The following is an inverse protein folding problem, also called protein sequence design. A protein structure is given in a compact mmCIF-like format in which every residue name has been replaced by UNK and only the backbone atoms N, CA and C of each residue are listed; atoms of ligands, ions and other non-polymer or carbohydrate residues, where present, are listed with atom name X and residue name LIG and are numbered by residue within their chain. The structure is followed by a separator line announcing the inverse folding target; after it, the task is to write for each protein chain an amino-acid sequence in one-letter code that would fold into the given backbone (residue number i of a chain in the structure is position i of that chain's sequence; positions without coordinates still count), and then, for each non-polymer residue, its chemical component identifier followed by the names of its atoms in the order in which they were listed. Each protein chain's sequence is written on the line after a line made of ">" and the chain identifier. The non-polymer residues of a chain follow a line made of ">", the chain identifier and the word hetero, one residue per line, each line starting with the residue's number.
data_IF_509886008729
#
_entry.id   IF_509886008729
#
_cell.length_a   1.000
_cell.length_b   1.000
_cell.length_c   1.000
_cell.angle_alpha   90.00
_cell.angle_beta   90.00
_cell.angle_gamma   90.00
#
_symmetry.space_group_name_H-M   'P 1'
#
loop_
_entity.id
_entity.type
_entity.pdbx_description
1 polymer ?
#
# COMPACT_ATOMS: atom_id res chain seq x y z
N UNK A 1 7.20 15.68 5.26
CA UNK A 1 6.11 15.11 6.47
C UNK A 1 5.93 15.82 7.96
N UNK A 2 7.56 15.48 8.72
CA UNK A 2 7.57 15.60 9.86
C UNK A 2 7.59 17.37 9.70
N UNK A 3 8.16 17.65 9.25
CA UNK A 3 8.87 19.40 9.04
C UNK A 3 7.33 19.94 9.07
N UNK A 4 6.60 19.65 8.04
CA UNK A 4 5.29 20.32 7.60
C UNK A 4 3.97 20.07 8.70
N UNK A 5 4.02 18.87 9.61
CA UNK A 5 2.81 18.69 10.33
C UNK A 5 1.82 18.03 8.92
N UNK A 6 2.18 17.85 7.86
CA UNK A 6 1.18 16.95 6.68
C UNK A 6 0.85 15.55 7.11
N UNK A 7 -0.38 15.01 7.59
CA UNK A 7 -0.88 13.95 7.91
C UNK A 7 -0.82 13.02 6.56
N UNK A 8 -0.60 11.85 6.28
CA UNK A 8 -0.12 10.50 5.32
C UNK A 8 -0.55 9.00 5.70
N UNK A 9 -0.78 8.98 4.91
CA UNK A 9 -1.02 7.15 4.85
C UNK A 9 0.46 6.84 3.94
N UNK A 10 1.09 5.63 3.97
CA UNK A 10 2.03 5.25 3.29
C UNK A 10 1.25 3.55 2.92
N UNK A 11 1.03 3.52 1.46
CA UNK A 11 0.59 2.45 1.53
C UNK A 11 1.65 1.34 1.12
N UNK A 12 1.51 0.27 1.59
CA UNK A 12 3.00 -1.04 1.56
C UNK A 12 3.33 -1.75 -0.21
N UNK A 13 3.57 -2.57 -0.23
CA UNK A 13 3.41 -3.00 -1.42
C UNK A 13 2.60 -4.16 -1.69
N UNK A 14 2.62 -4.16 -3.47
CA UNK A 14 1.48 -5.39 -3.18
C UNK A 14 1.91 -6.70 -3.98
N UNK A 15 1.63 -7.76 -3.39
CA UNK A 15 1.73 -9.21 -4.32
C UNK A 15 1.85 -8.92 -5.56
N UNK A 16 2.61 -9.54 -6.35
CA UNK A 16 2.98 -9.93 -7.70
C UNK A 16 3.49 -11.69 -8.26
N UNK A 17 3.82 -12.09 -9.15
CA UNK A 17 4.22 -13.37 -9.71
C UNK A 17 5.67 -13.45 -9.10
N UNK A 18 5.47 -14.36 -8.68
CA UNK A 18 6.69 -15.32 -7.56
C UNK A 18 8.02 -15.62 -8.84
N UNK A 19 9.01 -15.45 -9.20
CA UNK A 19 9.85 -15.73 -9.92
C UNK A 19 10.18 -13.81 -11.35
N UNK A 20 9.94 -14.57 -12.69
CA UNK A 20 10.17 -13.20 -13.92
C UNK A 20 11.23 -12.99 -13.77
N UNK A 21 11.14 -11.80 -15.14
CA UNK A 21 12.46 -11.11 -15.29
C UNK A 21 12.63 -10.50 -13.56
N UNK A 22 11.84 -9.80 -12.80
CA UNK A 22 12.24 -9.49 -11.64
C UNK A 22 12.30 -9.76 -10.69
N UNK A 23 12.54 -11.47 -10.28
CA UNK A 23 13.03 -12.31 -9.28
C UNK A 23 12.15 -11.54 -8.09
N UNK A 24 10.76 -11.16 -8.42
CA UNK A 24 10.04 -11.21 -7.27
C UNK A 24 9.69 -12.21 -6.24
N UNK A 25 9.32 -12.14 -4.85
CA UNK A 25 8.66 -13.52 -4.37
C UNK A 25 8.32 -12.72 -3.06
N UNK A 26 7.42 -13.73 -2.55
CA UNK A 26 6.48 -13.32 -1.36
C UNK A 26 7.74 -13.41 0.07
N UNK A 27 8.51 -13.91 0.51
CA UNK A 27 9.61 -13.60 1.52
C UNK A 27 9.67 -12.05 1.66
N UNK A 28 10.45 -11.70 0.28
CA UNK A 28 11.20 -10.13 -0.09
C UNK A 28 9.84 -9.24 -0.02
N UNK A 29 8.60 -9.45 -0.23
CA UNK A 29 7.46 -8.70 -0.97
C UNK A 29 6.95 -8.80 1.10
N UNK A 30 7.02 -9.53 1.82
CA UNK A 30 6.50 -9.71 3.14
C UNK A 30 7.52 -8.85 3.84
N UNK A 31 9.06 -9.04 3.93
CA UNK A 31 10.14 -7.98 4.40
C UNK A 31 10.39 -7.13 4.12
N UNK A 32 9.26 -6.47 3.26
CA UNK A 32 9.22 -5.25 2.72
C UNK A 32 8.10 -4.40 3.60
N UNK A 33 7.01 -5.33 3.91
CA UNK A 33 5.93 -4.71 4.06
C UNK A 33 6.23 -4.59 5.61
N UNK A 34 6.63 -5.32 6.53
CA UNK A 34 6.94 -5.24 7.82
C UNK A 34 8.06 -4.07 7.81
N UNK A 35 9.09 -4.09 7.01
CA UNK A 35 10.29 -3.07 7.25
C UNK A 35 9.75 -1.23 7.41
N UNK A 36 8.33 -1.33 6.24
CA UNK A 36 7.73 -0.12 6.11
C UNK A 36 6.60 0.02 7.11
N UNK A 37 5.95 -1.03 7.68
CA UNK A 37 4.98 -0.91 8.89
C UNK A 37 5.80 -0.11 10.48
N UNK A 38 7.29 -0.23 10.25
CA UNK A 38 7.67 -0.09 11.50
C UNK A 38 8.26 1.37 11.44
N UNK A 39 8.65 1.88 10.27
CA UNK A 39 9.75 3.15 9.31
C UNK A 39 8.96 4.24 9.03
N UNK A 40 8.00 3.81 8.37
CA UNK A 40 6.83 4.74 7.54
C UNK A 40 6.23 6.29 8.87
N UNK A 41 6.45 5.88 10.22
CA UNK A 41 5.92 7.47 11.02
C UNK A 41 6.39 8.67 10.80
N UNK A 42 5.72 9.43 10.35
CA UNK A 42 4.46 9.94 11.21
C UNK A 42 3.48 9.32 10.60
N UNK A 43 3.89 8.58 9.14
CA UNK A 43 2.26 8.46 8.44
C UNK A 43 1.58 7.25 8.77
N UNK A 44 0.58 7.13 8.63
CA UNK A 44 0.00 5.69 8.78
C UNK A 44 0.12 4.69 7.88
N UNK A 45 0.53 3.67 8.13
CA UNK A 45 0.60 2.63 7.19
C UNK A 45 -0.48 1.63 7.11
N UNK A 46 -0.57 1.84 5.81
CA UNK A 46 -1.88 0.33 5.06
C UNK A 46 -1.03 -0.25 4.35
N UNK A 47 -1.18 -1.80 5.00
CA UNK A 47 -0.52 -2.87 4.49
C UNK A 47 -1.93 -4.03 3.18
N UNK A 48 -0.80 -3.65 2.30
CA UNK A 48 -1.48 -3.52 0.68
C UNK A 48 -1.93 -5.14 0.00
N UNK A 49 -0.93 -5.86 1.48
CA UNK A 49 -0.65 -7.24 1.31
C UNK A 49 -1.92 -8.19 1.93
N UNK A 50 -2.54 -7.74 3.25
CA UNK A 50 -4.05 -7.58 2.99
C UNK A 50 -5.31 -7.72 1.94
N UNK A 51 -4.98 -7.15 1.24
CA UNK A 51 -5.91 -6.65 0.14
C UNK A 51 -6.30 -8.05 -0.68
N UNK A 52 -5.22 -8.35 -0.64
CA UNK A 52 -5.08 -9.76 -1.74
C UNK A 52 -4.34 -10.99 -1.04
N UNK A 53 -4.59 -12.23 -1.88
CA UNK A 53 -3.91 -13.38 -1.97
C UNK A 53 -2.58 -12.86 -2.48
N UNK A 54 -1.42 -14.05 -2.80
CA UNK A 54 -0.57 -13.96 -3.81
C UNK A 54 -1.03 -14.82 -4.65
N UNK A 55 -1.10 -13.98 -5.89
CA UNK A 55 -1.41 -14.72 -7.10
C UNK A 55 -2.92 -14.17 -7.43
N UNK A 56 -3.63 -13.85 -6.48
CA UNK A 56 -5.19 -13.67 -6.79
C UNK A 56 -5.02 -11.77 -7.82
N UNK A 57 -4.06 -10.92 -8.26
CA UNK A 57 -4.28 -9.94 -8.85
C UNK A 57 -3.27 -10.36 -9.87
N UNK A 58 -3.96 -10.54 -11.11
CA UNK A 58 -2.30 -10.75 -12.42
C UNK A 58 -2.11 -9.29 -12.79
N UNK A 59 -0.76 -10.33 -12.74
CA UNK A 59 0.43 -9.50 -13.21
C UNK A 59 0.41 -9.64 -15.19
N UNK A 60 1.29 -8.53 -15.63
CA UNK A 60 1.96 -8.26 -16.89
C UNK A 60 3.17 -9.24 -17.12
N UNK A 61 4.01 -8.80 -16.08
CA UNK A 61 4.94 -9.12 -16.19
C UNK A 61 5.77 -9.60 -14.90
N UNK A 62 5.03 -9.73 -13.85
CA UNK A 62 5.10 -10.36 -12.42
C UNK A 62 5.51 -9.07 -11.72
N UNK A 63 5.43 -7.79 -12.20
CA UNK A 63 5.03 -6.58 -11.10
C UNK A 63 3.69 -5.68 -11.25
N UNK A 64 3.70 -5.49 -12.62
CA UNK A 64 2.53 -4.56 -12.84
C UNK A 64 1.22 -5.40 -13.22
N UNK A 65 0.73 -5.08 -12.44
CA UNK A 65 -1.11 -4.93 -12.36
C UNK A 65 -1.79 -5.37 -14.31
N UNK A 66 -2.79 -6.14 -14.22
CA UNK A 66 -3.43 -5.86 -15.18
C UNK A 66 -4.18 -4.56 -14.99
N UNK A 67 -5.02 -4.08 -15.83
CA UNK A 67 -6.01 -2.70 -16.00
C UNK A 67 -7.10 -3.54 -14.84
N UNK A 68 -7.53 -4.85 -14.51
CA UNK A 68 -8.38 -5.29 -13.79
C UNK A 68 -7.82 -5.32 -12.03
N UNK A 69 -6.91 -5.49 -12.20
CA UNK A 69 -5.64 -5.69 -11.05
C UNK A 69 -5.32 -4.32 -10.41
N UNK A 70 -5.22 -3.25 -11.19
CA UNK A 70 -4.94 -2.17 -10.82
C UNK A 70 -6.25 -1.27 -10.03
N UNK A 71 -7.63 -1.93 -10.67
CA UNK A 71 -8.75 -1.19 -10.28
C UNK A 71 -9.19 -1.65 -8.84
N UNK A 72 -9.04 -2.99 -8.72
CA UNK A 72 -9.25 -3.59 -7.66
C UNK A 72 -7.87 -3.24 -6.59
N UNK A 73 -7.24 -2.82 -6.60
CA UNK A 73 -5.96 -2.71 -5.69
C UNK A 73 -6.37 -1.12 -5.29
N UNK A 74 -6.33 -0.26 -6.38
CA UNK A 74 -6.95 1.29 -5.98
C UNK A 74 -8.44 1.09 -5.54
N UNK A 75 -9.31 0.35 -5.49
CA UNK A 75 -10.59 0.51 -4.95
C UNK A 75 -10.41 -0.26 -3.47
N UNK A 76 -9.70 -1.12 -3.32
CA UNK A 76 -8.84 -1.55 -1.69
C UNK A 76 -8.29 -0.88 -1.25
N UNK A 77 -7.15 0.25 -1.61
CA UNK A 77 -6.51 1.27 -1.24
C UNK A 77 -7.86 2.50 -0.63
N UNK A 78 -8.50 3.02 -1.42
CA UNK A 78 -9.65 3.99 -0.94
C UNK A 78 -10.20 3.07 0.03
N UNK A 79 -11.16 2.06 0.22
CA UNK A 79 -11.61 1.60 1.53
C UNK A 79 -10.42 1.36 2.56
N UNK A 80 -9.43 1.24 2.23
CA UNK A 80 -8.61 1.29 3.44
C UNK A 80 -8.38 2.47 3.99
N UNK A 81 -8.47 3.86 2.93
CA UNK A 81 -8.52 4.99 3.63
C UNK A 81 -9.39 5.58 4.47
N UNK A 82 -10.69 4.91 3.76
CA UNK A 82 -11.89 5.76 4.03
C UNK A 82 -12.55 4.78 5.41
N UNK A 83 -11.59 4.19 6.07
CA UNK A 83 -11.65 3.23 7.13
C UNK A 83 -10.36 3.54 8.46
N UNK A 84 -9.91 4.49 7.77
CA UNK A 84 -8.76 4.91 8.96
C UNK A 84 -9.27 6.59 9.72
N UNK A 85 -8.94 6.54 11.12
CA UNK A 85 -9.56 7.41 11.85
C UNK A 85 -9.38 8.38 11.01
N UNK A 86 -10.13 9.71 11.30
CA UNK A 86 -10.23 10.92 10.54
C UNK A 86 -9.22 12.03 11.24
N UNK A 87 -8.18 11.65 12.48
CA UNK A 87 -7.39 12.06 12.84
C UNK A 87 -5.82 12.04 12.39
N UNK A 88 -6.25 10.29 11.56
CA UNK A 88 -4.92 9.87 10.51
C UNK A 88 -4.34 10.52 9.40
N UNK A 89 -5.58 10.78 8.73
CA UNK A 89 -5.51 11.66 6.89
C UNK A 89 -6.25 12.87 6.90
N UNK A 90 -7.07 13.14 7.77
CA UNK A 90 -7.94 14.59 7.76
C UNK A 90 -6.83 15.32 8.32
N UNK A 91 -6.59 16.45 7.89
CA UNK A 91 -6.03 17.90 8.28
C UNK A 91 -7.25 18.77 8.75
N UNK A 92 -7.99 18.45 9.59
CA UNK A 92 -9.41 19.21 10.14
C UNK A 92 -8.68 20.61 10.79
N UNK A 93 -9.02 21.46 9.44
CA UNK A 93 -8.72 22.79 9.68
C UNK A 93 -7.95 23.56 9.40
N UNK A 94 -7.36 23.64 8.06
CA UNK A 94 -6.37 24.92 7.37
C UNK A 94 -7.78 25.89 7.19
N UNK A 95 -8.15 26.27 8.33
CA UNK A 95 -8.74 27.88 8.17
C UNK A 95 -7.81 28.66 7.99
N UNK A 96 -8.01 28.89 6.55
CA UNK A 96 -7.07 30.12 6.62
C UNK A 96 -8.07 31.30 6.80
#
# INVERSE_FOLDING_TARGET
>A
MAATGTKCAWVGPAWGKVGGMYQKNDARTQLMSQFLASNVAPCTYIDSLSFSKPGQWITTDGQHFTVAGYKSWGTAIGDALGKLPVTSVSAAGAKQ
#
